data_IF_843566830344
#
_entry.id   IF_843566830344
#
_cell.length_a   1.000
_cell.length_b   1.000
_cell.length_c   1.000
_cell.angle_alpha   90.00
_cell.angle_beta   90.00
_cell.angle_gamma   90.00
#
_symmetry.space_group_name_H-M   'P 1'
#
loop_
_entity.id
_entity.type
_entity.pdbx_description
1 polymer ?
#
# COMPACT_ATOMS: atom_id res chain seq x y z
N UNK A 1 -27.23 -47.35 14.00
CA UNK A 1 -26.95 -48.42 14.49
C UNK A 1 -26.89 -48.34 16.43
N UNK A 2 -27.83 -48.45 16.77
CA UNK A 2 -27.70 -49.18 18.26
C UNK A 2 -27.06 -50.37 18.81
N UNK A 3 -26.20 -50.55 19.07
CA UNK A 3 -25.81 -51.68 19.27
C UNK A 3 -26.84 -52.42 21.00
N UNK A 4 -28.18 -52.85 20.58
CA UNK A 4 -28.08 -53.21 22.51
C UNK A 4 -28.59 -54.65 21.84
N UNK A 5 -27.57 -55.25 23.18
CA UNK A 5 -27.55 -57.01 23.14
C UNK A 5 -28.78 -57.03 23.68
N UNK A 6 -30.20 -57.67 23.31
CA UNK A 6 -31.07 -57.99 23.46
C UNK A 6 -30.80 -59.64 23.44
N UNK A 7 -30.02 -59.76 24.52
CA UNK A 7 -30.34 -60.94 24.91
C UNK A 7 -31.54 -61.77 25.78
N UNK A 8 -32.58 -61.51 25.23
CA UNK A 8 -33.51 -62.32 26.51
C UNK A 8 -33.77 -63.43 25.53
N UNK A 9 -33.78 -65.09 26.04
CA UNK A 9 -34.41 -66.03 25.19
C UNK A 9 -35.72 -65.99 25.01
N UNK A 10 -36.87 -65.20 25.47
CA UNK A 10 -37.75 -65.14 25.41
C UNK A 10 -38.12 -64.15 23.63
N UNK A 11 -37.28 -63.41 23.19
CA UNK A 11 -37.02 -62.52 21.68
C UNK A 11 -36.51 -63.70 20.92
N UNK A 12 -35.77 -64.74 20.89
CA UNK A 12 -35.51 -65.54 19.88
C UNK A 12 -36.66 -66.55 19.17
N UNK A 13 -37.92 -65.75 19.44
CA UNK A 13 -39.06 -66.81 19.14
C UNK A 13 -39.13 -65.83 17.68
N UNK A 14 -38.69 -66.30 16.30
CA UNK A 14 -39.34 -65.90 15.06
C UNK A 14 -40.17 -65.46 14.41
N UNK A 15 -41.03 -64.54 13.92
CA UNK A 15 -42.48 -64.34 13.60
C UNK A 15 -42.25 -65.15 11.97
N UNK A 16 -43.16 -65.59 12.21
CA UNK A 16 -44.20 -66.41 10.73
C UNK A 16 -44.61 -65.07 9.83
N UNK A 17 -44.57 -65.14 8.50
CA UNK A 17 -44.63 -64.93 7.75
C UNK A 17 -46.01 -65.47 6.50
N UNK A 18 -47.26 -65.39 6.71
CA UNK A 18 -48.20 -66.64 6.45
C UNK A 18 -48.63 -65.87 5.09
N UNK A 19 -48.52 -66.60 3.71
CA UNK A 19 -49.46 -66.41 2.65
C UNK A 19 -51.10 -66.39 3.07
N UNK A 20 -52.09 -65.17 2.40
CA UNK A 20 -53.10 -65.21 2.48
C UNK A 20 -54.25 -65.74 2.60
N UNK A 21 -54.85 -66.75 3.60
CA UNK A 21 -56.28 -67.50 4.04
C UNK A 21 -57.31 -66.08 4.04
N UNK A 22 -57.77 -65.75 3.05
CA UNK A 22 -58.72 -64.68 3.40
C UNK A 22 -60.37 -65.48 3.49
N UNK A 23 -60.88 -65.79 4.11
CA UNK A 23 -61.92 -66.08 4.57
C UNK A 23 -63.12 -64.65 5.09
N UNK A 24 -61.80 -63.91 5.78
CA UNK A 24 -62.61 -62.95 6.86
C UNK A 24 -62.52 -61.87 6.41
N UNK A 25 -61.55 -61.10 5.21
CA UNK A 25 -61.12 -59.94 4.90
C UNK A 25 -62.46 -58.81 3.84
N UNK A 26 -63.18 -59.76 3.61
CA UNK A 26 -64.38 -59.59 2.74
C UNK A 26 -65.56 -58.48 3.31
N UNK A 27 -65.51 -57.87 4.36
CA UNK A 27 -66.16 -56.80 5.13
C UNK A 27 -65.14 -55.66 5.94
N UNK A 28 -64.55 -55.09 4.75
CA UNK A 28 -64.72 -53.43 4.58
C UNK A 28 -63.81 -53.03 3.27
N UNK A 29 -64.15 -52.34 2.67
CA UNK A 29 -64.08 -51.72 1.42
C UNK A 29 -62.65 -50.69 1.71
N UNK A 30 -61.42 -50.99 2.32
CA UNK A 30 -60.54 -50.43 2.79
C UNK A 30 -59.00 -50.96 3.28
N UNK A 31 -58.36 -50.72 2.11
CA UNK A 31 -56.35 -51.00 1.83
C UNK A 31 -56.45 -52.81 1.98
N UNK A 32 -55.93 -53.17 0.81
CA UNK A 32 -55.51 -54.49 0.67
C UNK A 32 -54.51 -55.20 1.48
N UNK A 33 -54.56 -55.94 2.20
CA UNK A 33 -53.89 -56.72 3.25
C UNK A 33 -52.53 -56.99 2.27
N UNK A 34 -51.59 -56.55 2.35
CA UNK A 34 -50.54 -57.33 2.20
C UNK A 34 -49.92 -58.79 2.59
N UNK A 35 -49.91 -58.69 3.88
CA UNK A 35 -49.62 -60.29 4.02
C UNK A 35 -50.06 -60.30 5.74
N UNK A 36 -50.31 -61.50 6.40
CA UNK A 36 -50.37 -61.85 7.59
C UNK A 36 -49.16 -62.43 8.61
N UNK A 37 -48.59 -60.88 9.73
CA UNK A 37 -47.52 -62.01 10.50
C UNK A 37 -48.20 -62.61 11.72
N UNK A 38 -47.76 -64.01 11.81
CA UNK A 38 -48.38 -64.80 13.24
C UNK A 38 -47.11 -64.35 14.34
N UNK A 39 -47.64 -63.35 15.70
CA UNK A 39 -47.18 -63.04 16.65
C UNK A 39 -47.55 -63.94 17.51
N UNK A 40 -46.41 -64.91 18.46
CA UNK A 40 -47.14 -65.99 19.20
C UNK A 40 -47.20 -64.76 20.53
N UNK A 41 -48.34 -65.43 21.17
CA UNK A 41 -48.62 -65.37 22.51
C UNK A 41 -47.62 -64.64 23.38
N UNK A 42 -46.22 -65.81 24.15
CA UNK A 42 -45.21 -65.67 24.48
C UNK A 42 -44.81 -64.16 24.17
N UNK A 43 -44.86 -64.00 23.27
CA UNK A 43 -43.85 -62.66 22.48
C UNK A 43 -44.49 -61.76 22.43
N UNK A 44 -46.07 -61.50 22.64
CA UNK A 44 -46.55 -60.24 22.33
C UNK A 44 -46.49 -59.68 24.07
N UNK A 45 -46.51 -61.31 24.93
CA UNK A 45 -46.40 -60.79 26.28
C UNK A 45 -45.19 -60.25 27.00
N UNK A 46 -44.02 -60.58 26.69
CA UNK A 46 -42.84 -60.10 26.59
C UNK A 46 -42.44 -58.88 26.21
N UNK A 47 -43.49 -58.45 25.07
CA UNK A 47 -42.98 -56.78 24.63
C UNK A 47 -43.99 -55.99 25.49
N UNK A 48 -45.54 -56.73 26.22
CA UNK A 48 -45.98 -56.00 27.02
C UNK A 48 -45.44 -55.90 27.85
N UNK A 49 -44.30 -57.06 28.43
CA UNK A 49 -43.87 -56.65 30.20
C UNK A 49 -42.37 -55.83 30.03
N UNK A 50 -41.59 -55.80 28.32
CA UNK A 50 -40.56 -54.70 28.31
C UNK A 50 -40.99 -53.06 28.43
N UNK A 51 -42.17 -52.96 27.57
CA UNK A 51 -42.83 -51.69 27.47
C UNK A 51 -43.25 -51.40 28.76
N UNK A 52 -44.02 -51.99 29.60
CA UNK A 52 -44.76 -51.58 30.88
C UNK A 52 -43.81 -51.97 31.88
N UNK A 53 -42.13 -51.96 31.76
CA UNK A 53 -41.57 -52.34 32.79
C UNK A 53 -40.25 -51.15 33.07
N UNK A 54 -39.83 -50.77 31.41
CA UNK A 54 -39.30 -49.57 31.89
C UNK A 54 -39.15 -48.41 31.93
N UNK A 55 -38.40 -48.37 33.07
CA UNK A 55 -38.47 -46.90 33.99
C UNK A 55 -37.22 -46.26 33.04
N UNK A 56 -36.61 -46.53 31.80
CA UNK A 56 -35.83 -45.62 31.23
C UNK A 56 -36.41 -44.78 30.80
N UNK A 57 -35.27 -43.91 30.08
CA UNK A 57 -35.39 -42.88 29.52
C UNK A 57 -35.72 -42.70 28.20
N UNK A 58 -36.10 -43.95 27.25
CA UNK A 58 -36.74 -44.15 26.35
C UNK A 58 -37.45 -45.02 26.18
N UNK A 59 -38.81 -44.51 26.33
CA UNK A 59 -39.91 -45.94 25.82
C UNK A 59 -39.77 -46.85 24.66
N UNK A 60 -39.29 -47.83 24.69
CA UNK A 60 -39.41 -48.64 23.22
C UNK A 60 -40.71 -48.78 22.53
N UNK A 61 -41.00 -48.62 21.30
CA UNK A 61 -42.16 -48.58 20.51
C UNK A 61 -42.48 -50.66 20.21
N UNK A 62 -43.49 -50.68 20.23
CA UNK A 62 -43.88 -51.90 19.76
C UNK A 62 -43.72 -51.52 18.40
N UNK A 63 -43.51 -50.97 17.23
CA UNK A 63 -43.11 -51.38 15.98
C UNK A 63 -41.82 -51.39 15.72
N UNK A 64 -41.11 -51.26 16.82
CA UNK A 64 -39.61 -51.46 16.88
C UNK A 64 -39.18 -52.82 17.48
N UNK A 65 -40.05 -52.98 18.50
CA UNK A 65 -39.94 -54.26 18.87
C UNK A 65 -40.55 -55.14 17.67
N UNK A 66 -41.48 -55.00 16.90
CA UNK A 66 -42.13 -55.74 15.89
C UNK A 66 -40.66 -55.86 14.73
N UNK A 67 -40.04 -54.88 14.10
CA UNK A 67 -39.16 -54.71 13.38
C UNK A 67 -37.96 -55.15 13.28
N UNK A 68 -37.84 -55.36 15.23
CA UNK A 68 -36.27 -56.29 15.28
C UNK A 68 -36.90 -57.86 15.37
N UNK A 69 -38.27 -58.22 15.23
CA UNK A 69 -38.38 -59.51 15.41
C UNK A 69 -38.38 -60.41 13.62
N UNK A 70 -38.36 -59.27 13.07
CA UNK A 70 -39.00 -59.69 11.51
C UNK A 70 -37.52 -60.56 11.42
N UNK A 71 -37.89 -61.97 10.29
CA UNK A 71 -37.12 -62.74 9.82
C UNK A 71 -36.53 -61.90 8.72
N UNK A 72 -34.93 -62.13 8.80
CA UNK A 72 -33.93 -61.48 7.49
C UNK A 72 -34.51 -60.11 7.39
N UNK A 73 -35.13 -59.43 7.84
CA UNK A 73 -35.46 -57.75 8.17
C UNK A 73 -36.29 -57.46 6.73
N UNK A 74 -37.03 -58.03 6.56
CA UNK A 74 -37.88 -58.61 5.27
C UNK A 74 -38.70 -57.16 4.40
N UNK A 75 -39.02 -56.20 6.08
CA UNK A 75 -39.56 -55.42 5.86
C UNK A 75 -39.44 -54.19 6.96
N UNK A 76 -40.05 -53.38 6.63
CA UNK A 76 -39.98 -51.93 7.71
C UNK A 76 -41.37 -51.11 7.55
N UNK A 77 -41.85 -51.14 8.99
CA UNK A 77 -43.01 -49.52 8.92
C UNK A 77 -42.57 -48.62 8.48
N UNK A 78 -43.40 -47.74 7.54
CA UNK A 78 -42.99 -46.28 6.94
C UNK A 78 -42.27 -45.13 7.95
N UNK A 79 -41.63 -44.60 7.91
CA UNK A 79 -41.29 -43.23 8.40
C UNK A 79 -42.44 -42.38 8.70
N UNK A 80 -43.71 -42.47 8.36
CA UNK A 80 -44.93 -41.64 8.21
C UNK A 80 -45.53 -41.47 10.23
N UNK A 81 -45.20 -40.39 10.55
CA UNK A 81 -45.95 -41.00 12.05
C UNK A 81 -47.17 -41.39 12.15
N UNK A 82 -48.00 -40.87 11.46
CA UNK A 82 -49.35 -41.15 11.70
C UNK A 82 -49.45 -42.93 11.61
N UNK A 83 -48.84 -42.70 10.70
CA UNK A 83 -48.95 -44.58 10.14
C UNK A 83 -48.16 -45.64 11.23
N UNK A 84 -46.82 -45.09 11.74
CA UNK A 84 -46.45 -45.63 12.92
C UNK A 84 -47.25 -45.50 14.16
N UNK A 85 -47.64 -44.76 14.80
CA UNK A 85 -48.81 -44.77 15.49
C UNK A 85 -49.40 -45.15 15.60
N UNK A 86 -50.21 -45.40 15.01
CA UNK A 86 -51.77 -46.42 14.96
C UNK A 86 -50.94 -47.87 14.42
N UNK A 87 -49.68 -47.89 14.17
CA UNK A 87 -49.82 -49.86 14.41
C UNK A 87 -49.06 -50.00 15.14
N UNK A 88 -48.30 -49.10 15.90
CA UNK A 88 -48.39 -49.12 17.46
C UNK A 88 -48.98 -49.21 18.21
N UNK A 89 -50.02 -48.73 17.94
CA UNK A 89 -51.35 -48.53 19.32
C UNK A 89 -51.87 -50.20 18.94
N UNK A 90 -51.97 -50.60 17.62
CA UNK A 90 -52.90 -51.72 17.10
C UNK A 90 -52.04 -52.79 18.30
N UNK A 91 -50.70 -52.92 18.24
CA UNK A 91 -50.00 -53.75 18.86
C UNK A 91 -50.12 -53.97 20.21
N UNK A 92 -49.83 -52.56 20.31
CA UNK A 92 -49.98 -52.28 21.96
C UNK A 92 -51.52 -52.89 22.62
N UNK A 93 -52.68 -52.42 22.25
CA UNK A 93 -53.53 -53.13 22.49
C UNK A 93 -54.20 -54.93 22.18
N UNK A 94 -53.37 -55.25 21.39
CA UNK A 94 -52.74 -56.95 21.04
C UNK A 94 -52.12 -57.36 22.38
N UNK A 95 -51.36 -56.85 22.77
CA UNK A 95 -50.22 -57.15 23.86
C UNK A 95 -50.67 -57.15 25.03
N UNK A 96 -51.59 -56.02 25.29
CA UNK A 96 -52.01 -55.87 26.80
C UNK A 96 -53.26 -56.89 26.52
N UNK A 97 -53.96 -57.14 25.64
CA UNK A 97 -54.97 -58.69 25.58
C UNK A 97 -54.41 -59.37 26.16
N UNK A 98 -53.75 -59.85 25.36
CA UNK A 98 -53.04 -61.15 25.89
C UNK A 98 -52.01 -61.08 26.99
N UNK A 99 -51.99 -60.19 27.77
CA UNK A 99 -51.22 -60.00 28.96
C UNK A 99 -52.22 -60.61 29.89
N UNK A 100 -53.14 -59.83 29.44
CA UNK A 100 -54.95 -60.01 30.53
C UNK A 100 -55.16 -61.63 30.54
N UNK A 101 -55.17 -62.06 29.09
CA UNK A 101 -55.46 -63.44 29.13
C UNK A 101 -54.76 -64.67 29.94
N UNK A 102 -53.00 -64.02 29.96
CA UNK A 102 -51.95 -64.75 31.18
C UNK A 102 -52.23 -64.56 32.27
N UNK A 103 -53.11 -62.95 32.83
CA UNK A 103 -53.69 -62.81 34.11
C UNK A 103 -54.85 -63.98 34.52
N UNK A 104 -55.70 -63.77 33.50
CA UNK A 104 -56.71 -64.91 33.98
C UNK A 104 -56.54 -66.68 33.70
N UNK A 105 -55.69 -66.63 33.10
CA UNK A 105 -55.26 -68.26 33.00
C UNK A 105 -54.88 -68.87 33.80
N UNK A 106 -54.58 -70.21 34.67
CA UNK A 106 -53.92 -70.69 35.35
C UNK A 106 -53.85 -72.26 35.07
N UNK A 107 -52.61 -73.49 35.30
CA UNK A 107 -52.94 -74.48 35.27
C UNK A 107 -52.37 -74.32 33.87
N UNK A 108 -53.12 -75.94 33.58
CA UNK A 108 -53.68 -76.47 31.59
C UNK A 108 -53.82 -75.46 30.90
N UNK A 109 -54.75 -74.23 31.19
CA UNK A 109 -54.96 -73.07 30.51
C UNK A 109 -54.04 -72.15 30.15
N UNK A 110 -53.26 -72.16 31.11
CA UNK A 110 -52.34 -71.34 30.70
C UNK A 110 -50.81 -71.77 29.50
N UNK A 111 -50.68 -73.19 29.89
CA UNK A 111 -50.01 -73.97 28.88
C UNK A 111 -49.90 -73.83 27.44
N UNK A 112 -52.02 -73.64 27.39
CA UNK A 112 -52.66 -73.57 25.99
C UNK A 112 -52.19 -72.09 25.15
N UNK A 113 -51.81 -71.53 26.33
CA UNK A 113 -51.82 -69.88 25.62
C UNK A 113 -50.28 -69.97 24.84
N UNK A 114 -49.39 -70.89 25.68
CA UNK A 114 -48.15 -70.58 25.01
C UNK A 114 -47.90 -71.23 23.20
N UNK A 115 -48.52 -72.02 23.13
CA UNK A 115 -48.58 -72.37 21.69
C UNK A 115 -49.86 -71.51 20.71
N UNK A 116 -50.40 -70.78 21.05
CA UNK A 116 -51.08 -69.49 20.52
C UNK A 116 -50.28 -68.38 19.74
N UNK A 117 -50.65 -68.16 18.94
CA UNK A 117 -50.70 -67.00 17.83
C UNK A 117 -51.37 -65.73 17.52
N UNK A 118 -51.14 -64.81 17.48
CA UNK A 118 -52.28 -63.79 16.85
C UNK A 118 -52.08 -63.37 15.72
N UNK A 119 -52.94 -63.42 14.33
CA UNK A 119 -52.31 -62.98 13.44
C UNK A 119 -52.70 -61.01 13.26
N UNK A 120 -51.62 -60.18 13.02
CA UNK A 120 -51.44 -59.62 12.57
C UNK A 120 -52.13 -58.91 11.44
N UNK A 121 -52.23 -57.92 10.95
CA UNK A 121 -52.18 -58.01 9.13
C UNK A 121 -51.53 -56.77 9.26
N UNK A 122 -51.05 -56.60 7.95
CA UNK A 122 -49.95 -55.68 7.54
C UNK A 122 -50.69 -55.60 5.84
N UNK A 123 -51.15 -53.89 6.10
CA UNK A 123 -51.69 -53.05 4.84
C UNK A 123 -50.91 -52.29 4.20
N UNK A 124 -51.84 -52.53 2.65
CA UNK A 124 -50.87 -51.43 1.72
C UNK A 124 -50.43 -49.49 2.39
N UNK A 125 -48.88 -49.40 1.70
CA UNK A 125 -48.83 -48.03 2.06
C UNK A 125 -48.27 -48.05 3.82
N UNK A 126 -48.27 -48.92 4.15
CA UNK A 126 -47.71 -49.12 5.58
C UNK A 126 -46.00 -49.97 6.01
N UNK A 127 -45.71 -50.29 4.81
CA UNK A 127 -44.09 -50.58 5.01
C UNK A 127 -43.61 -49.81 3.61
N UNK A 128 -42.19 -49.90 4.02
CA UNK A 128 -41.24 -49.59 3.09
C UNK A 128 -39.78 -50.64 2.73
N UNK A 129 -39.65 -50.34 1.12
CA UNK A 129 -38.52 -51.52 1.10
C UNK A 129 -37.27 -51.50 1.56
N UNK A 130 -36.83 -52.27 2.41
CA UNK A 130 -35.13 -52.51 3.13
C UNK A 130 -34.41 -52.33 1.80
N UNK A 131 -34.78 -52.46 0.31
CA UNK A 131 -33.75 -52.14 -0.59
C UNK A 131 -33.93 -50.59 -0.99
N UNK A 132 -35.12 -49.91 -1.22
CA UNK A 132 -35.21 -48.67 -1.48
C UNK A 132 -34.77 -47.69 0.23
N UNK A 133 -34.56 -48.06 0.88
CA UNK A 133 -34.02 -47.62 2.54
C UNK A 133 -32.53 -47.71 2.32
N UNK A 134 -32.14 -48.51 1.73
CA UNK A 134 -30.64 -48.79 1.26
C UNK A 134 -30.29 -48.15 0.40
N UNK A 135 -30.94 -48.15 -0.22
CA UNK A 135 -30.48 -47.22 -1.64
C UNK A 135 -30.27 -45.32 -1.30
N UNK A 136 -31.33 -44.79 -0.67
CA UNK A 136 -31.10 -44.20 -0.28
C UNK A 136 -30.46 -43.04 0.87
N UNK A 137 -29.78 -44.43 1.90
CA UNK A 137 -28.80 -44.35 2.64
C UNK A 137 -27.83 -44.21 1.73
N UNK A 138 -27.13 -44.87 0.78
CA UNK A 138 -26.52 -44.95 -0.08
C UNK A 138 -25.99 -43.62 -0.80
N UNK A 139 -26.50 -43.01 -1.19
CA UNK A 139 -27.20 -41.72 -2.16
C UNK A 139 -26.70 -40.64 -0.98
N UNK A 140 -27.31 -41.06 -0.23
CA UNK A 140 -27.29 -39.79 1.08
C UNK A 140 -25.54 -39.93 1.94
N UNK A 141 -25.23 -40.44 1.83
CA UNK A 141 -23.70 -41.18 2.85
C UNK A 141 -23.27 -40.47 0.91
N UNK A 142 -22.86 -41.26 -0.22
CA UNK A 142 -22.70 -40.49 -1.13
C UNK A 142 -21.97 -38.93 -1.54
N UNK A 143 -23.32 -38.52 -1.71
CA UNK A 143 -23.20 -36.84 -1.25
C UNK A 143 -22.89 -36.47 -0.30
N UNK A 144 -22.70 -36.72 0.71
CA UNK A 144 -22.40 -36.20 2.26
C UNK A 144 -20.79 -36.43 1.96
N UNK A 145 -20.25 -37.46 1.35
CA UNK A 145 -18.64 -37.88 0.69
C UNK A 145 -18.40 -36.31 0.01
N UNK A 146 -19.27 -36.30 -1.43
CA UNK A 146 -19.16 -35.10 -1.97
C UNK A 146 -18.74 -34.03 -1.38
N UNK A 147 -19.64 -33.82 -0.48
CA UNK A 147 -19.84 -32.09 -0.37
C UNK A 147 -18.58 -32.25 0.68
N UNK A 148 -17.83 -33.14 1.59
CA UNK A 148 -16.52 -33.17 2.50
C UNK A 148 -15.24 -33.35 1.77
N UNK A 149 -15.48 -34.01 0.57
CA UNK A 149 -14.46 -33.59 -0.43
C UNK A 149 -14.19 -32.31 -0.78
N UNK A 150 -15.25 -31.55 -1.61
CA UNK A 150 -15.42 -30.57 -2.30
C UNK A 150 -14.90 -29.48 -0.82
N UNK A 151 -15.27 -29.03 0.08
CA UNK A 151 -14.43 -28.78 1.64
C UNK A 151 -13.14 -28.93 1.77
N UNK A 152 -12.72 -29.75 1.53
CA UNK A 152 -11.28 -30.03 1.83
C UNK A 152 -10.32 -29.72 0.76
N UNK A 153 -10.67 -29.82 -0.63
CA UNK A 153 -10.21 -29.30 -1.69
C UNK A 153 -10.05 -27.80 -1.50
N UNK A 154 -11.23 -26.68 -1.30
CA UNK A 154 -11.80 -25.54 -1.19
C UNK A 154 -10.34 -24.83 -0.02
N UNK A 155 -10.17 -25.78 1.05
CA UNK A 155 -9.37 -25.34 2.11
C UNK A 155 -7.74 -25.72 1.63
N UNK A 156 -7.44 -26.81 0.33
CA UNK A 156 -6.39 -27.13 0.28
C UNK A 156 -5.71 -25.96 -1.35
N UNK A 157 -6.82 -25.32 -1.78
CA UNK A 157 -6.77 -24.18 -2.25
C UNK A 157 -6.00 -22.98 -2.20
N UNK A 158 -7.20 -22.63 -0.68
CA UNK A 158 -6.67 -21.81 0.21
C UNK A 158 -5.26 -21.88 0.71
N UNK A 159 -5.15 -23.05 1.03
CA UNK A 159 -3.59 -22.96 1.89
C UNK A 159 -2.28 -22.78 0.64
N UNK A 160 -2.71 -23.75 -0.44
CA UNK A 160 -1.32 -23.31 -1.32
C UNK A 160 -1.69 -22.09 -1.89
N UNK A 161 -2.76 -21.32 -2.26
CA UNK A 161 -2.60 -19.77 -2.23
C UNK A 161 -2.00 -19.17 -1.56
N UNK A 162 -1.79 -19.27 -0.24
CA UNK A 162 -1.25 -18.76 0.69
C UNK A 162 0.23 -19.19 1.49
N UNK A 163 0.43 -20.32 0.53
CA UNK A 163 1.75 -20.93 0.66
C UNK A 163 2.50 -20.12 -0.57
N UNK A 164 1.95 -19.72 -1.71
CA UNK A 164 2.95 -19.28 -2.69
C UNK A 164 2.66 -17.51 -2.43
N UNK A 165 1.77 -16.83 -1.65
CA UNK A 165 2.26 -15.53 -1.22
C UNK A 165 3.15 -15.38 -0.39
N UNK A 166 3.36 -16.50 0.51
CA UNK A 166 4.52 -16.53 1.49
C UNK A 166 5.67 -16.56 1.28
N UNK A 167 5.52 -17.26 -0.44
CA UNK A 167 6.92 -17.81 -1.09
C UNK A 167 7.40 -16.29 -1.83
N UNK A 168 6.10 -15.56 -2.74
CA UNK A 168 6.20 -14.27 -3.14
C UNK A 168 7.40 -13.55 -1.89
N UNK A 169 6.42 -13.25 -0.86
CA UNK A 169 7.12 -12.51 0.51
C UNK A 169 8.95 -12.93 0.57
N UNK A 170 8.70 -14.09 0.50
CA UNK A 170 10.68 -14.13 0.81
C UNK A 170 11.06 -13.98 0.18
N UNK A 171 10.95 -14.22 -1.03
CA UNK A 171 11.88 -13.61 -2.44
C UNK A 171 11.82 -12.07 -2.32
N UNK A 172 11.25 -11.53 -2.35
CA UNK A 172 10.98 -9.83 -1.79
C UNK A 172 11.93 -9.87 -0.23
N UNK A 173 12.00 -10.12 0.45
CA UNK A 173 12.81 -9.75 1.81
C UNK A 173 14.12 -10.43 1.37
N UNK A 174 15.04 -11.34 0.30
CA UNK A 174 15.51 -11.83 0.37
C UNK A 174 16.63 -10.77 -0.89
N UNK A 175 15.92 -10.24 -2.03
CA UNK A 175 15.87 -8.73 -2.64
C UNK A 175 16.61 -8.11 -1.76
N UNK A 176 15.50 -7.72 -0.98
CA UNK A 176 15.91 -6.12 -0.07
C UNK A 176 16.98 -6.43 1.02
N UNK A 177 17.11 -7.64 1.41
CA UNK A 177 18.73 -8.20 2.01
C UNK A 177 19.87 -8.30 0.90
N UNK A 178 19.61 -8.35 -0.18
CA UNK A 178 20.79 -8.14 -1.15
C UNK A 178 20.89 -6.96 -1.50
N UNK A 179 20.09 -6.14 -1.87
CA UNK A 179 20.72 -4.60 -2.03
C UNK A 179 20.84 -3.76 -0.64
N UNK A 180 20.62 -3.87 0.33
CA UNK A 180 21.07 -3.53 2.04
C UNK A 180 22.95 -4.03 2.10
N UNK A 181 23.22 -5.68 1.99
CA UNK A 181 24.30 -6.08 1.35
C UNK A 181 25.26 -5.09 0.83
N UNK A 182 24.44 -5.00 -0.75
CA UNK A 182 25.58 -4.29 -1.37
C UNK A 182 25.89 -2.51 -1.26
N UNK A 183 24.78 -2.21 -0.09
CA UNK A 183 24.91 -0.63 0.16
C UNK A 183 26.01 -0.97 1.13
N UNK A 184 25.95 -1.44 2.12
CA UNK A 184 26.75 -1.67 3.12
C UNK A 184 28.63 -1.77 2.82
N UNK A 185 28.42 -2.79 1.94
CA UNK A 185 29.72 -2.70 0.93
C UNK A 185 30.43 -1.70 0.16
N UNK A 186 29.68 -0.68 -0.17
CA UNK A 186 29.79 0.36 -1.02
C UNK A 186 30.15 1.65 0.17
N UNK A 187 29.49 1.44 1.33
CA UNK A 187 30.16 2.10 2.31
C UNK A 187 31.68 1.96 2.83
N UNK A 188 31.31 0.38 2.99
CA UNK A 188 32.64 0.50 3.84
C UNK A 188 34.01 -0.12 2.79
N UNK A 189 33.36 -0.15 1.36
CA UNK A 189 34.41 0.53 0.43
C UNK A 189 34.92 2.29 0.51
N UNK A 190 34.08 3.28 0.52
CA UNK A 190 34.19 4.95 0.69
C UNK A 190 34.83 4.62 1.99
N UNK A 191 34.35 3.73 3.01
CA UNK A 191 35.31 3.90 4.26
C UNK A 191 36.78 3.96 4.05
N UNK A 192 37.05 2.77 3.62
CA UNK A 192 38.51 2.23 3.11
C UNK A 192 39.16 3.53 2.62
N UNK A 193 38.36 3.63 1.40
CA UNK A 193 38.97 4.88 0.69
C UNK A 193 39.20 6.50 1.39
N UNK A 194 38.28 6.79 2.27
CA UNK A 194 38.54 8.10 3.25
C UNK A 194 40.15 7.89 3.81
N UNK A 195 39.98 6.18 4.48
CA UNK A 195 40.73 6.07 5.84
C UNK A 195 42.28 6.06 4.45
N UNK A 196 42.85 5.24 3.34
CA UNK A 196 43.60 5.80 2.67
C UNK A 196 44.03 7.30 2.34
N UNK A 197 42.85 7.86 2.13
CA UNK A 197 43.43 9.14 1.88
C UNK A 197 43.58 10.42 3.53
N UNK A 198 43.47 9.64 4.37
CA UNK A 198 43.89 9.86 5.66
C UNK A 198 45.02 10.00 6.10
N UNK A 199 45.59 8.40 5.68
CA UNK A 199 46.55 8.22 5.72
C UNK A 199 48.02 8.54 4.63
N UNK A 200 47.51 9.05 3.49
CA UNK A 200 48.56 9.97 2.29
C UNK A 200 48.49 11.23 3.03
N UNK A 201 47.50 11.52 3.41
CA UNK A 201 47.64 13.35 3.74
C UNK A 201 48.72 13.39 5.10
N UNK A 202 48.53 12.24 6.02
CA UNK A 202 49.54 12.24 7.24
C UNK A 202 50.62 11.81 6.95
N UNK A 203 50.99 11.63 5.90
CA UNK A 203 52.31 10.88 5.49
C UNK A 203 53.29 12.19 4.82
N UNK A 204 52.12 12.85 3.55
CA UNK A 204 52.65 14.23 3.09
C UNK A 204 52.89 14.86 3.52
N UNK A 205 51.97 15.41 4.46
CA UNK A 205 52.40 16.70 5.17
C UNK A 205 53.51 17.10 6.56
N UNK A 206 54.73 16.24 6.57
CA UNK A 206 55.39 16.23 7.02
C UNK A 206 56.11 17.64 7.21
N UNK A 207 56.09 18.92 7.91
CA UNK A 207 57.02 19.88 7.61
C UNK A 207 58.36 20.25 7.67
N UNK A 208 59.07 20.23 6.33
CA UNK A 208 60.45 20.20 5.84
C UNK A 208 61.05 22.01 6.23
N UNK A 209 60.46 22.83 6.55
CA UNK A 209 60.55 23.94 6.36
C UNK A 209 61.43 24.83 7.70
N UNK A 210 61.72 25.67 7.28
CA UNK A 210 62.35 26.68 8.40
C UNK A 210 61.62 26.54 10.15
N UNK A 211 61.79 26.97 10.94
CA UNK A 211 61.03 26.79 12.13
C UNK A 211 60.32 28.76 12.02
N UNK A 212 59.36 28.93 12.51
CA UNK A 212 58.85 30.13 12.75
C UNK A 212 60.54 30.90 13.36
N UNK A 213 60.71 31.04 14.32
CA UNK A 213 61.77 31.51 14.97
C UNK A 213 62.85 31.88 13.80
N UNK A 214 63.04 31.17 12.79
CA UNK A 214 64.34 31.34 11.69
C UNK A 214 64.18 32.54 10.61
N UNK A 215 62.53 32.12 10.58
CA UNK A 215 61.91 33.33 9.01
C UNK A 215 62.10 34.86 9.01
N UNK A 216 62.84 35.48 8.40
CA UNK A 216 62.84 37.27 8.47
C UNK A 216 61.16 37.62 9.37
N UNK A 217 60.60 37.22 8.38
CA UNK A 217 58.53 37.93 8.27
C UNK A 217 58.09 36.83 8.89
N UNK A 218 58.15 36.42 10.25
CA UNK A 218 57.28 35.98 11.60
C UNK A 218 55.81 36.02 11.31
N UNK A 219 55.20 37.29 11.19
CA UNK A 219 53.96 37.74 11.73
C UNK A 219 53.07 36.90 9.95
N UNK A 220 53.99 37.27 9.07
CA UNK A 220 53.22 36.73 7.85
C UNK A 220 53.46 35.30 7.51
N UNK A 221 54.12 34.61 7.98
CA UNK A 221 53.85 33.08 8.02
C UNK A 221 52.82 32.47 9.69
N UNK A 222 53.06 33.23 10.53
CA UNK A 222 52.21 32.98 11.18
C UNK A 222 50.56 33.53 10.79
N UNK A 223 50.20 34.11 10.52
CA UNK A 223 49.32 34.80 9.69
C UNK A 223 48.30 33.84 8.78
N UNK A 224 49.40 33.04 8.10
CA UNK A 224 49.55 32.20 6.84
C UNK A 224 48.76 30.63 7.65
N UNK A 225 49.68 30.45 8.82
CA UNK A 225 49.35 29.23 9.54
C UNK A 225 47.86 29.22 10.30
N UNK A 226 47.89 30.52 10.94
CA UNK A 226 46.66 30.49 11.53
C UNK A 226 45.45 30.80 10.40
N UNK A 227 45.15 31.15 9.47
CA UNK A 227 44.14 31.22 8.50
C UNK A 227 44.00 29.96 7.97
N UNK A 228 45.30 28.97 8.28
CA UNK A 228 45.04 27.56 7.43
C UNK A 228 44.68 26.64 8.35
N UNK A 229 44.99 26.96 9.70
CA UNK A 229 44.27 26.65 10.88
C UNK A 229 42.90 26.48 10.81
N UNK A 230 42.34 28.11 10.98
CA UNK A 230 41.31 28.37 10.84
C UNK A 230 40.05 27.68 9.78
N UNK A 231 40.38 27.55 8.52
CA UNK A 231 39.71 26.66 7.43
C UNK A 231 40.02 25.03 7.82
N UNK A 232 41.20 24.56 8.74
CA UNK A 232 41.27 23.17 8.63
C UNK A 232 39.97 22.91 9.72
N UNK A 233 39.55 24.42 10.77
CA UNK A 233 39.05 23.88 12.10
C UNK A 233 37.57 24.49 11.93
N UNK A 234 37.15 24.84 10.03
CA UNK A 234 36.01 24.74 10.02
C UNK A 234 34.61 23.54 10.23
N UNK A 235 35.62 22.80 9.71
CA UNK A 235 34.89 21.29 10.07
C UNK A 235 34.09 20.99 11.55
N UNK A 236 35.07 21.77 12.15
CA UNK A 236 34.19 21.35 13.64
C UNK A 236 33.06 22.03 14.40
N UNK A 237 32.69 22.97 12.91
CA UNK A 237 31.25 23.72 13.52
C UNK A 237 30.43 23.03 12.63
N UNK A 238 30.51 21.86 11.61
CA UNK A 238 29.75 21.00 11.24
C UNK A 238 29.64 20.54 12.36
N UNK A 239 30.12 19.98 13.35
CA UNK A 239 29.64 19.29 14.53
C UNK A 239 29.07 20.07 15.64
N UNK A 240 28.47 21.20 15.50
CA UNK A 240 28.07 21.56 15.88
C UNK A 240 29.21 22.41 17.66
N UNK A 241 30.29 22.38 17.35
CA UNK A 241 31.78 22.54 18.27
C UNK A 241 31.93 24.00 17.37
N UNK A 242 32.28 25.01 18.40
CA UNK A 242 32.50 26.61 18.26
C UNK A 242 33.20 26.76 18.84
N UNK A 243 34.82 26.75 17.74
CA UNK A 243 36.22 27.01 18.33
C UNK A 243 36.47 28.69 18.65
N UNK A 244 36.64 29.33 20.10
CA UNK A 244 36.56 30.32 20.42
C UNK A 244 38.35 30.86 20.34
N UNK A 245 39.31 30.18 20.84
CA UNK A 245 40.43 30.58 20.33
C UNK A 245 41.71 29.36 20.39
N UNK A 246 42.21 29.77 19.42
CA UNK A 246 43.31 29.21 18.78
C UNK A 246 45.03 29.32 19.42
N UNK A 247 45.33 28.51 20.78
CA UNK A 247 47.31 28.91 20.90
C UNK A 247 47.99 28.05 20.74
N UNK A 248 48.79 28.06 20.21
CA UNK A 248 49.91 27.87 19.34
C UNK A 248 51.06 28.28 19.95
N UNK A 249 52.32 26.58 20.25
CA UNK A 249 53.35 27.32 20.59
C UNK A 249 55.07 27.09 19.99
N UNK A 250 55.16 27.62 20.22
CA UNK A 250 56.81 27.70 19.05
C UNK A 250 57.19 26.65 19.80
N UNK A 251 57.72 25.54 18.77
CA UNK A 251 58.77 24.15 19.43
C UNK A 251 60.10 24.81 19.84
N UNK A 252 60.81 25.73 19.58
CA UNK A 252 62.47 26.28 19.79
C UNK A 252 62.22 27.12 21.13
N UNK A 253 61.14 28.03 20.95
CA UNK A 253 61.37 29.18 21.38
C UNK A 253 60.43 28.84 22.76
N UNK A 254 59.38 28.64 23.01
CA UNK A 254 58.52 28.25 23.97
C UNK A 254 57.34 29.70 23.77
N UNK A 255 57.17 30.45 22.71
CA UNK A 255 56.72 31.26 22.53
C UNK A 255 54.96 31.14 22.12
N UNK A 256 53.92 31.84 23.03
CA UNK A 256 52.64 31.17 22.69
C UNK A 256 52.16 32.22 22.16
N UNK A 257 51.79 31.71 20.85
CA UNK A 257 50.67 32.58 19.85
C UNK A 257 49.22 31.99 19.98
N UNK A 258 48.65 33.72 20.52
CA UNK A 258 46.67 33.16 20.50
C UNK A 258 46.30 33.94 19.16
N UNK A 259 45.68 33.16 18.65
CA UNK A 259 44.08 33.82 17.66
C UNK A 259 43.35 33.43 18.31
N UNK A 260 42.21 34.35 18.40
CA UNK A 260 40.92 34.67 18.77
C UNK A 260 40.24 34.67 17.38
N UNK A 261 39.26 33.55 16.97
CA UNK A 261 38.77 33.12 16.17
C UNK A 261 37.54 33.82 16.45
N UNK A 262 37.30 34.67 15.85
CA UNK A 262 36.11 35.52 15.67
C UNK A 262 35.22 34.80 15.07
N UNK A 263 34.16 34.58 15.70
CA UNK A 263 32.79 33.91 15.44
C UNK A 263 32.75 34.07 13.56
N UNK A 264 32.53 33.25 13.39
CA UNK A 264 32.13 32.75 11.37
C UNK A 264 30.99 33.83 10.94
N UNK A 265 30.25 34.23 12.04
CA UNK A 265 28.74 35.49 12.09
C UNK A 265 29.24 36.50 11.70
N UNK A 266 30.80 36.76 11.97
CA UNK A 266 31.08 38.52 11.72
C UNK A 266 31.42 38.16 10.13
N UNK A 267 31.89 37.55 9.55
CA UNK A 267 32.70 36.70 8.07
C UNK A 267 31.57 37.15 6.46
N UNK A 268 30.13 36.84 7.54
CA UNK A 268 28.67 37.09 6.80
C UNK A 268 28.14 38.75 6.57
N UNK A 269 29.22 39.87 6.57
CA UNK A 269 28.70 40.84 6.33
C UNK A 269 30.07 41.44 5.74
N UNK A 270 29.43 41.53 4.45
CA UNK A 270 30.00 42.94 2.90
C UNK A 270 31.14 43.50 3.94
N UNK A 271 32.34 43.41 3.78
CA UNK A 271 33.43 44.40 3.52
C UNK A 271 34.63 44.04 2.36
N UNK A 272 34.02 43.72 1.61
CA UNK A 272 35.06 43.26 0.54
C UNK A 272 34.45 43.77 -1.07
N UNK A 273 32.23 44.09 -0.64
CA UNK A 273 31.72 43.98 -1.87
C UNK A 273 31.41 45.08 -2.38
N UNK A 274 31.14 45.72 -3.62
CA UNK A 274 31.35 46.68 -4.52
C UNK A 274 30.61 48.12 -4.21
N UNK A 275 29.67 47.61 -3.35
CA UNK A 275 28.86 48.72 -2.69
C UNK A 275 29.67 49.47 -1.36
N UNK A 276 31.13 48.71 -0.54
CA UNK A 276 31.70 49.40 -0.06
C UNK A 276 32.89 50.04 -0.21
N UNK A 277 33.27 50.21 -2.13
CA UNK A 277 34.37 50.67 -2.18
C UNK A 277 33.92 52.33 -2.18
N UNK A 278 35.05 53.41 -2.56
CA UNK A 278 35.14 54.55 -2.87
C UNK A 278 34.30 54.87 -4.12
N UNK A 279 33.59 56.29 -4.33
CA UNK A 279 32.92 56.84 -5.20
C UNK A 279 33.64 56.23 -6.43
N UNK A 280 34.92 56.87 -6.30
CA UNK A 280 35.86 56.42 -7.33
C UNK A 280 36.49 55.26 -7.90
N UNK A 281 36.54 54.61 -7.15
CA UNK A 281 36.62 53.28 -7.48
C UNK A 281 35.50 51.87 -7.90
N UNK A 282 34.43 52.97 -7.32
CA UNK A 282 33.27 52.29 -7.85
C UNK A 282 32.79 52.53 -9.36
N UNK A 283 33.67 53.89 -9.98
CA UNK A 283 33.45 54.16 -11.19
C UNK A 283 34.58 53.74 -12.10
N UNK A 284 36.00 53.37 -11.60
CA UNK A 284 36.93 52.81 -11.94
C UNK A 284 35.80 51.21 -12.31
N UNK A 285 35.31 50.46 -11.33
CA UNK A 285 35.36 48.95 -12.05
C UNK A 285 33.76 49.42 -12.85
N UNK A 286 32.71 50.28 -12.52
CA UNK A 286 31.86 50.49 -13.81
C UNK A 286 32.26 50.84 -15.40
N UNK A 287 33.45 51.90 -15.48
CA UNK A 287 34.78 52.24 -16.56
C UNK A 287 34.82 50.84 -17.30
N UNK A 288 35.35 50.00 -16.78
CA UNK A 288 35.65 48.58 -16.87
C UNK A 288 34.98 48.11 -17.30
N UNK A 289 33.79 47.96 -16.66
CA UNK A 289 32.60 46.59 -16.74
C UNK A 289 31.96 46.43 -18.10
N UNK A 290 32.40 47.69 -19.12
CA UNK A 290 31.76 47.71 -20.26
C UNK A 290 32.64 47.39 -21.72
N UNK A 291 33.89 47.02 -21.42
CA UNK A 291 34.98 47.58 -22.44
C UNK A 291 35.27 45.83 -22.60
N UNK A 292 35.59 44.58 -21.44
CA UNK A 292 35.99 43.40 -21.59
C UNK A 292 35.40 42.14 -20.91
N UNK A 293 35.57 40.72 -21.76
CA UNK A 293 35.00 39.68 -21.84
C UNK A 293 35.75 39.41 -20.53
N UNK A 294 35.56 37.66 -20.23
CA UNK A 294 35.94 37.36 -18.89
C UNK A 294 37.86 37.21 -19.00
N UNK A 295 37.22 36.58 -20.19
CA UNK A 295 38.79 35.98 -20.62
C UNK A 295 40.11 36.88 -20.34
N UNK A 296 39.65 38.03 -21.32
CA UNK A 296 40.74 39.74 -21.55
C UNK A 296 40.74 40.35 -20.28
N UNK A 297 40.03 40.45 -19.17
CA UNK A 297 40.32 41.08 -18.40
C UNK A 297 41.26 40.50 -17.60
N UNK A 298 41.13 38.90 -17.39
CA UNK A 298 42.36 38.09 -16.72
C UNK A 298 44.02 38.52 -17.10
N UNK A 299 44.26 38.27 -18.36
CA UNK A 299 45.63 38.96 -19.10
C UNK A 299 45.64 40.56 -19.07
N UNK A 300 44.83 41.62 -18.94
CA UNK A 300 44.92 42.48 -18.90
C UNK A 300 45.59 43.17 -17.39
N UNK A 301 44.91 42.54 -16.53
CA UNK A 301 44.90 42.22 -14.82
C UNK A 301 46.59 41.89 -14.48
N UNK A 302 47.52 40.75 -15.50
CA UNK A 302 48.70 40.22 -15.41
C UNK A 302 49.67 41.17 -16.31
N UNK A 303 49.04 42.53 -16.71
CA UNK A 303 50.08 43.37 -17.31
C UNK A 303 50.22 45.02 -16.76
N UNK A 304 48.46 44.92 -15.93
CA UNK A 304 48.38 46.66 -15.80
C UNK A 304 48.12 46.26 -13.85
N UNK A 305 49.23 46.74 -13.00
CA UNK A 305 48.57 46.55 -11.58
C UNK A 305 47.53 47.41 -10.84
N UNK A 306 46.68 48.45 -11.72
CA UNK A 306 45.99 49.32 -11.41
C UNK A 306 44.75 49.13 -11.41
N UNK A 307 44.50 48.37 -11.81
CA UNK A 307 42.65 47.37 -12.73
C UNK A 307 42.18 47.07 -11.20
N UNK A 308 40.68 47.21 -11.27
CA UNK A 308 40.30 46.48 -10.20
C UNK A 308 40.25 45.32 -10.13
N UNK A 309 40.14 44.23 -9.11
CA UNK A 309 40.10 43.19 -9.04
C UNK A 309 38.84 42.55 -9.45
N UNK A 310 39.16 41.64 -10.22
CA UNK A 310 38.23 40.55 -10.85
C UNK A 310 37.05 40.34 -10.42
N UNK A 311 37.34 39.85 -8.93
CA UNK A 311 35.90 39.52 -8.67
C UNK A 311 34.97 40.79 -8.42
N UNK A 312 35.60 41.52 -7.94
CA UNK A 312 34.48 43.35 -8.01
C UNK A 312 34.10 43.84 -9.71
N UNK A 313 34.45 43.44 -10.65
CA UNK A 313 33.63 43.57 -11.62
C UNK A 313 32.87 42.37 -12.11
N UNK A 314 32.73 41.16 -11.40
CA UNK A 314 32.07 39.99 -11.73
C UNK A 314 30.71 40.44 -10.89
N UNK A 315 31.10 40.73 -9.36
CA UNK A 315 29.86 41.11 -8.37
C UNK A 315 29.29 41.93 -9.46
N UNK A 316 29.69 43.13 -9.86
CA UNK A 316 29.19 44.52 -10.44
C UNK A 316 27.88 43.71 -11.67
N UNK A 317 28.60 42.92 -12.36
CA UNK A 317 27.91 42.17 -13.50
C UNK A 317 26.92 41.70 -13.25
N UNK A 318 26.93 40.30 -11.77
CA UNK A 318 26.27 39.96 -11.21
C UNK A 318 24.42 40.46 -10.84
N UNK A 319 25.56 41.66 -10.36
CA UNK A 319 24.16 42.67 -9.45
C UNK A 319 23.30 43.32 -10.59
N UNK A 320 24.09 43.92 -11.79
CA UNK A 320 22.85 44.38 -13.11
C UNK A 320 22.49 43.38 -14.01
N UNK A 321 22.88 42.02 -14.04
CA UNK A 321 22.17 40.75 -15.05
C UNK A 321 21.20 40.10 -13.59
N UNK A 322 21.01 40.74 -12.34
CA UNK A 322 19.93 40.29 -11.44
C UNK A 322 19.00 41.71 -11.57
N UNK A 323 19.25 42.53 -12.15
CA UNK A 323 18.46 43.65 -12.91
C UNK A 323 17.85 43.91 -13.93
N UNK A 324 18.43 43.07 -14.95
CA UNK A 324 18.19 43.00 -16.32
C UNK A 324 18.03 41.26 -16.43
N UNK A 325 15.95 41.12 -16.19
CA UNK A 325 15.52 39.94 -16.22
C UNK A 325 15.01 39.80 -17.49
N UNK A 326 16.30 39.40 -18.40
CA UNK A 326 15.81 38.55 -19.49
C UNK A 326 16.31 37.42 -19.80
N UNK A 327 15.45 36.93 -20.56
CA UNK A 327 15.56 35.86 -20.13
C UNK A 327 15.46 35.19 -22.47
N UNK A 328 15.77 33.71 -22.80
CA UNK A 328 14.84 33.49 -24.05
C UNK A 328 14.35 33.80 -24.09
N UNK A 329 13.77 33.74 -25.92
CA UNK A 329 12.18 33.23 -25.86
C UNK A 329 11.48 31.58 -26.33
N UNK A 330 10.53 31.71 -26.21
CA UNK A 330 10.15 29.91 -26.01
C UNK A 330 10.62 29.81 -27.69
N UNK A 331 10.26 28.81 -28.32
CA UNK A 331 11.04 28.06 -29.16
C UNK A 331 12.43 27.42 -29.72
N UNK A 332 12.14 27.64 -30.96
CA UNK A 332 13.57 27.22 -31.61
C UNK A 332 14.69 28.59 -32.13
N UNK A 333 13.99 29.47 -32.53
CA UNK A 333 14.32 30.49 -33.23
C UNK A 333 15.24 30.99 -31.67
N UNK A 334 16.27 31.87 -31.93
CA UNK A 334 17.36 32.84 -31.66
C UNK A 334 16.64 33.89 -30.79
N UNK A 335 16.30 34.43 -29.56
CA UNK A 335 15.76 35.29 -29.12
C UNK A 335 15.64 36.04 -27.94
N UNK A 336 15.77 36.70 -27.53
CA UNK A 336 15.64 37.61 -25.55
C UNK A 336 13.93 37.82 -25.50
N UNK A 337 13.68 37.74 -24.41
CA UNK A 337 12.49 38.19 -23.94
C UNK A 337 12.38 38.90 -22.07
N UNK A 338 11.42 39.73 -22.34
CA UNK A 338 11.13 39.90 -20.63
C UNK A 338 9.79 39.27 -20.34
N UNK A 339 10.10 39.03 -19.10
CA UNK A 339 8.78 38.68 -18.75
C UNK A 339 7.49 40.00 -18.75
N UNK A 340 6.62 39.32 -19.52
CA UNK A 340 5.46 40.77 -20.27
C UNK A 340 4.81 40.90 -18.44
N UNK A 341 4.40 40.32 -17.73
CA UNK A 341 4.13 40.64 -16.36
C UNK A 341 4.54 41.67 -15.56
N UNK A 342 5.83 41.30 -15.50
CA UNK A 342 7.09 42.18 -14.52
C UNK A 342 6.83 43.66 -15.09
N UNK A 343 7.29 43.66 -16.83
CA UNK A 343 7.48 44.89 -17.39
C UNK A 343 6.19 45.40 -17.17
N UNK A 344 4.88 45.17 -17.59
CA UNK A 344 3.70 45.76 -17.27
C UNK A 344 3.70 46.39 -15.93
N UNK A 345 3.39 45.32 -14.57
CA UNK A 345 3.14 45.92 -13.49
C UNK A 345 4.22 47.08 -13.50
N UNK A 346 5.33 47.17 -13.55
CA UNK A 346 6.25 48.63 -13.11
C UNK A 346 5.48 49.20 -14.04
N UNK A 347 5.59 49.41 -15.33
CA UNK A 347 5.16 50.63 -16.11
C UNK A 347 3.44 50.92 -15.76
N UNK A 348 2.81 49.83 -15.16
CA UNK A 348 1.22 50.21 -14.68
C UNK A 348 1.46 51.17 -13.59
N UNK A 349 2.76 50.44 -12.61
CA UNK A 349 2.65 51.26 -11.34
C UNK A 349 3.22 52.84 -11.75
N UNK A 350 4.23 53.01 -12.87
CA UNK A 350 4.99 54.47 -13.21
C UNK A 350 3.54 55.46 -13.46
N UNK A 351 2.66 54.48 -14.12
CA UNK A 351 1.51 55.61 -14.67
C UNK A 351 0.28 55.59 -13.65
N UNK A 352 0.23 54.88 -12.60
CA UNK A 352 -0.67 55.46 -11.50
C UNK A 352 0.30 56.12 -10.58
N UNK A 353 1.53 56.11 -10.76
CA UNK A 353 2.26 57.49 -9.61
C UNK A 353 2.35 58.46 -10.42
N UNK A 354 2.65 58.60 -11.69
CA UNK A 354 2.14 59.95 -11.90
C UNK A 354 1.80 59.85 -13.41
N UNK A 355 0.13 59.98 -13.29
CA UNK A 355 -1.31 60.26 -14.05
C UNK A 355 -0.76 61.20 -15.77
N UNK A 356 -1.41 60.99 -16.19
CA UNK A 356 -1.08 62.01 -16.99
C UNK A 356 -2.16 63.06 -17.46
N UNK A 357 -2.41 64.11 -17.45
CA UNK A 357 -2.95 65.36 -17.00
C UNK A 357 -4.84 64.76 -17.99
N UNK A 358 -5.00 64.11 -18.96
CA UNK A 358 -6.14 63.77 -18.95
C UNK A 358 -6.47 62.29 -19.34
N UNK A 359 -6.17 61.31 -18.11
CA UNK A 359 -6.78 60.54 -17.56
C UNK A 359 -8.47 60.73 -17.06
N UNK A 360 -9.40 60.56 -17.91
CA UNK A 360 -10.83 60.21 -17.57
C UNK A 360 -10.64 59.30 -16.64
N UNK A 361 -11.60 59.39 -15.47
CA UNK A 361 -11.97 58.00 -15.07
C UNK A 361 -12.28 56.69 -15.30
N UNK A 362 -11.39 56.11 -16.40
CA UNK A 362 -11.62 54.83 -16.71
C UNK A 362 -10.88 53.65 -15.84
N UNK A 363 -12.22 52.86 -15.17
CA UNK A 363 -11.40 52.13 -13.95
C UNK A 363 -10.22 50.60 -14.89
N UNK A 364 -9.71 51.29 -15.81
CA UNK A 364 -9.32 50.03 -16.61
C UNK A 364 -8.69 50.30 -17.92
N UNK A 365 -7.44 50.08 -17.44
CA UNK A 365 -5.88 50.13 -18.45
C UNK A 365 -6.08 49.46 -19.81
N UNK A 366 -5.94 49.75 -20.69
CA UNK A 366 -6.28 49.45 -21.86
C UNK A 366 -4.38 49.11 -22.77
N UNK A 367 -4.14 48.23 -22.80
CA UNK A 367 -2.67 47.58 -23.63
C UNK A 367 -3.24 47.56 -24.43
N UNK A 368 -1.99 47.79 -25.66
CA UNK A 368 -2.17 47.05 -27.14
C UNK A 368 -0.51 46.64 -27.26
N UNK A 369 -0.75 44.81 -27.41
CA UNK A 369 0.37 44.41 -28.20
C UNK A 369 0.42 44.68 -29.51
N UNK A 370 1.62 44.70 -29.96
CA UNK A 370 2.08 44.60 -31.32
C UNK A 370 3.43 44.02 -31.26
N UNK A 371 3.23 43.76 -32.74
CA UNK A 371 4.72 42.80 -33.13
C UNK A 371 4.62 43.00 -35.01
N UNK A 372 5.75 44.14 -35.14
CA UNK A 372 6.40 44.10 -36.31
C UNK A 372 7.81 43.59 -36.68
N UNK A 373 8.10 42.81 -38.10
CA UNK A 373 9.06 42.63 -38.62
C UNK A 373 9.98 43.67 -39.45
N UNK A 374 11.11 43.63 -38.97
CA UNK A 374 12.10 44.56 -38.85
C UNK A 374 13.29 43.61 -39.73
N UNK A 375 13.47 44.05 -41.50
CA UNK A 375 14.75 43.36 -41.99
C UNK A 375 15.81 44.44 -41.22
N UNK A 376 16.87 44.33 -40.74
CA UNK A 376 18.53 44.88 -40.00
C UNK A 376 19.44 44.98 -41.48
N UNK A 377 18.86 43.59 -41.95
CA UNK A 377 20.17 44.06 -43.01
C UNK A 377 19.50 42.73 -44.02
N UNK A 378 20.48 42.52 -44.72
CA UNK A 378 19.52 41.38 -45.88
C UNK A 378 19.58 40.04 -45.63
N UNK A 379 20.55 39.40 -44.46
CA UNK A 379 20.49 38.05 -44.21
C UNK A 379 20.06 38.01 -42.68
N UNK A 380 19.57 39.30 -41.91
CA UNK A 380 18.99 39.34 -40.79
C UNK A 380 17.54 40.23 -40.72
N UNK A 381 16.95 39.11 -40.09
CA UNK A 381 15.44 40.15 -39.59
C UNK A 381 15.20 39.62 -38.52
N UNK A 382 14.38 40.89 -38.10
CA UNK A 382 13.81 40.44 -36.48
C UNK A 382 12.42 40.55 -36.73
N UNK A 383 11.75 40.21 -35.41
CA UNK A 383 10.51 39.96 -34.88
C UNK A 383 10.54 40.96 -33.82
N UNK A 384 10.24 42.61 -33.43
CA UNK A 384 9.97 43.34 -32.40
C UNK A 384 8.85 43.03 -32.06
N UNK A 385 8.59 42.63 -30.50
CA UNK A 385 7.23 42.51 -29.75
C UNK A 385 7.53 43.38 -28.52
N UNK A 386 6.34 44.43 -28.55
CA UNK A 386 6.44 45.46 -28.05
C UNK A 386 4.60 45.97 -27.36
N UNK A 387 4.93 46.68 -26.19
CA UNK A 387 3.49 47.17 -25.72
C UNK A 387 3.10 48.37 -25.76
N UNK A 388 1.70 49.12 -25.53
CA UNK A 388 2.16 50.36 -25.43
C UNK A 388 0.73 50.68 -24.59
N UNK A 389 0.44 51.39 -23.97
CA UNK A 389 -0.77 51.44 -23.04
C UNK A 389 -1.40 53.13 -23.38
N UNK A 390 -2.74 52.53 -23.90
CA UNK A 390 -3.84 53.14 -24.79
C UNK A 390 -4.00 54.74 -24.04
N UNK A 391 -4.26 54.41 -22.69
CA UNK A 391 -4.09 56.14 -22.04
C UNK A 391 -3.12 57.38 -22.30
N UNK A 392 -2.03 56.67 -22.25
CA UNK A 392 -1.39 57.50 -22.70
C UNK A 392 -1.15 58.38 -24.13
N UNK A 393 -2.22 59.21 -24.36
CA UNK A 393 -2.25 59.64 -25.07
C UNK A 393 -1.47 60.23 -26.41
N UNK A 394 -0.23 60.87 -25.91
CA UNK A 394 0.72 61.64 -26.69
C UNK A 394 2.03 60.77 -27.09
N UNK A 395 1.93 59.29 -26.37
CA UNK A 395 3.17 58.36 -26.40
C UNK A 395 2.69 57.05 -27.35
N UNK A 396 1.16 56.49 -27.68
CA UNK A 396 1.21 55.49 -27.43
C UNK A 396 1.28 55.12 -29.07
N UNK A 397 2.48 56.24 -29.76
CA UNK A 397 2.59 55.78 -31.49
C UNK A 397 4.19 56.76 -31.69
N UNK A 398 4.40 57.11 -29.78
CA UNK A 398 6.01 57.52 -29.93
C UNK A 398 6.80 56.23 -29.51
N UNK A 399 8.45 56.35 -29.74
CA UNK A 399 9.18 55.99 -29.28
C UNK A 399 9.29 55.80 -28.29
N UNK A 400 9.17 56.34 -27.35
CA UNK A 400 8.71 56.71 -25.86
C UNK A 400 7.78 55.75 -25.26
N UNK A 401 6.98 55.83 -25.68
CA UNK A 401 5.87 54.84 -25.48
C UNK A 401 5.32 53.43 -25.67
N UNK A 402 6.45 52.77 -26.77
CA UNK A 402 6.49 51.53 -27.20
C UNK A 402 7.59 50.78 -25.87
N UNK A 403 7.05 50.01 -25.54
CA UNK A 403 7.92 48.99 -24.44
C UNK A 403 8.04 47.00 -25.23
N UNK A 404 9.54 47.39 -25.22
CA UNK A 404 9.73 45.92 -26.09
C UNK A 404 9.43 44.86 -25.01
N UNK A 405 8.75 43.71 -25.14
CA UNK A 405 8.75 42.66 -24.38
C UNK A 405 9.76 41.57 -24.81
N UNK A 406 10.03 41.24 -26.29
CA UNK A 406 10.50 40.48 -27.30
C UNK A 406 11.44 40.90 -28.49
N UNK A 407 12.49 40.19 -28.60
CA UNK A 407 13.02 40.28 -30.10
C UNK A 407 13.46 38.76 -30.63
N UNK A 408 12.96 38.55 -31.62
CA UNK A 408 13.07 36.60 -31.93
C UNK A 408 14.01 37.48 -33.64
N UNK A 409 15.10 36.30 -33.50
CA UNK A 409 16.02 36.59 -35.11
C UNK A 409 15.19 35.66 -35.97
N UNK A 410 13.82 36.24 -36.95
CA UNK A 410 13.13 35.00 -37.74
C UNK A 410 13.04 36.00 -38.39
N UNK A 411 12.65 35.51 -39.92
CA UNK A 411 11.84 36.41 -40.82
C UNK A 411 10.32 36.24 -40.04
N UNK A 412 9.59 37.35 -40.04
CA UNK A 412 8.16 37.81 -39.94
C UNK A 412 6.93 36.09 -40.53
N UNK A 413 6.67 34.97 -39.76
CA UNK A 413 5.79 34.04 -39.73
C UNK A 413 4.94 33.94 -38.42
N UNK A 414 4.04 33.54 -38.93
CA UNK A 414 2.83 33.79 -37.65
C UNK A 414 3.18 32.56 -36.91
N UNK A 415 3.68 31.08 -37.57
CA UNK A 415 3.96 30.12 -36.61
C UNK A 415 5.14 30.14 -35.89
N UNK A 416 6.16 31.20 -36.17
CA UNK A 416 6.96 31.65 -35.19
C UNK A 416 6.05 32.40 -34.10
N UNK A 417 5.46 33.02 -34.07
CA UNK A 417 5.10 33.92 -32.98
C UNK A 417 3.99 33.56 -31.83
N UNK A 418 3.24 31.81 -32.68
CA UNK A 418 2.75 31.15 -31.93
C UNK A 418 3.08 30.44 -30.80
N UNK A 419 4.31 30.04 -31.10
CA UNK A 419 5.17 29.18 -30.17
C UNK A 419 5.40 30.08 -29.22
#
# INVERSE_FOLDING_TARGET
MSDIPISDPNLQRKLSIESLSLAYAKKSAVKEVIFAVSIPYPLLKAWYNIVSTSNYTGKFAYTELLESCIPGHSFAITSEEAVRLHVNESLRKLASQVNADYGRSRGRKRKDLESRAKKFHILDGKTVSVAEMKHKTKIAHDRQKGVEISGLQAKNEDLQAKNEDLQASNEDLQVKNEDLEAKNEGLQAKNEELLNYIAQLENEFSYNGKGISEVQKKSRLLKTFMSRAEVALWFANSYGLKVESLTVCEIKSGTEHKLNIENANSRNSHTHGFENLSKEDQEKVEKVLFLLEDSFYHELTMLENDLPKSYLVKQRRDQLNKLCRLSSTPGEEEGSQFRLKDILTDKMRDFISCPPERSNNEQCIKVKISGDGAQMTRNSNFILMSFSLLQSSEDVMAACGNHTIAIVKSKEDYDVLKR
#
